data_IF_187078592591
#
_entry.id   IF_187078592591
#
_cell.length_a   1.000
_cell.length_b   1.000
_cell.length_c   1.000
_cell.angle_alpha   90.00
_cell.angle_beta   90.00
_cell.angle_gamma   90.00
#
_symmetry.space_group_name_H-M   'P 1'
#
loop_
_entity.id
_entity.type
_entity.pdbx_description
1 polymer ?
#
# COMPACT_ATOMS: atom_id res chain seq x y z
N UNK A 1 27.79 13.73 -8.13
CA UNK A 1 26.99 13.57 -10.04
C UNK A 1 27.31 12.11 -10.05
N UNK A 2 26.97 10.67 -8.98
CA UNK A 2 26.96 9.76 -8.95
C UNK A 2 25.47 8.93 -9.21
N UNK A 3 24.66 9.64 -10.27
CA UNK A 3 23.43 9.20 -10.54
C UNK A 3 23.59 8.24 -12.05
N UNK A 4 24.71 8.80 -12.72
CA UNK A 4 25.44 8.48 -13.80
C UNK A 4 26.08 7.02 -13.99
N UNK A 5 26.18 6.52 -13.23
CA UNK A 5 26.60 5.12 -12.69
C UNK A 5 25.73 4.19 -13.03
N UNK A 6 24.68 3.87 -12.45
CA UNK A 6 23.67 2.64 -12.04
C UNK A 6 22.81 2.56 -13.74
N UNK A 7 22.36 4.12 -13.98
CA UNK A 7 21.49 3.82 -15.43
C UNK A 7 22.23 3.76 -16.05
N UNK A 8 23.41 3.96 -16.48
CA UNK A 8 24.64 3.55 -17.44
C UNK A 8 25.20 2.46 -17.27
N UNK A 9 25.45 1.50 -16.04
CA UNK A 9 25.14 -0.17 -15.97
C UNK A 9 24.06 -0.92 -16.45
N UNK A 10 23.06 -0.71 -17.05
CA UNK A 10 22.24 -1.60 -17.38
C UNK A 10 22.03 -0.85 -19.06
N UNK A 11 22.14 0.56 -19.00
CA UNK A 11 22.17 0.75 -20.59
C UNK A 11 23.59 0.61 -21.65
N UNK A 12 24.63 0.72 -20.89
CA UNK A 12 25.79 -0.19 -21.44
C UNK A 12 25.83 -1.47 -22.00
N UNK A 13 24.77 -2.23 -20.89
CA UNK A 13 25.00 -3.53 -20.94
C UNK A 13 24.34 -4.29 -22.17
N UNK A 14 22.80 -3.23 -22.55
CA UNK A 14 21.98 -3.22 -23.78
C UNK A 14 22.62 -3.08 -24.69
N UNK A 15 23.31 -1.33 -25.01
CA UNK A 15 24.26 -0.89 -25.72
C UNK A 15 24.76 -2.13 -26.03
N UNK A 16 25.74 -2.42 -25.34
CA UNK A 16 27.32 -3.66 -26.16
C UNK A 16 26.19 -4.99 -26.26
N UNK A 17 25.27 -5.49 -25.83
CA UNK A 17 24.77 -6.53 -27.12
C UNK A 17 23.94 -5.84 -27.98
N UNK A 18 23.55 -5.08 -28.42
CA UNK A 18 22.59 -4.14 -29.18
C UNK A 18 24.04 -4.32 -30.38
N UNK A 19 25.12 -3.26 -30.52
CA UNK A 19 26.23 -3.26 -31.23
C UNK A 19 26.43 -4.62 -31.75
N UNK A 20 26.79 -5.77 -30.73
CA UNK A 20 27.46 -6.85 -30.92
C UNK A 20 26.57 -7.93 -31.60
N UNK A 21 25.05 -7.53 -31.80
CA UNK A 21 24.18 -8.02 -32.85
C UNK A 21 23.98 -7.25 -34.23
N UNK A 22 24.27 -6.20 -34.36
CA UNK A 22 24.59 -5.33 -35.20
C UNK A 22 25.79 -5.33 -36.21
N UNK A 23 26.86 -5.73 -35.70
CA UNK A 23 27.98 -5.81 -36.12
C UNK A 23 28.59 -7.26 -36.13
N UNK A 24 28.87 -7.96 -36.71
CA UNK A 24 29.23 -9.50 -36.66
C UNK A 24 30.60 -10.10 -36.40
N UNK A 25 31.04 -8.63 -37.33
CA UNK A 25 32.76 -8.75 -37.96
C UNK A 25 33.41 -8.08 -36.90
N UNK A 26 33.23 -7.15 -36.17
CA UNK A 26 34.12 -6.62 -35.59
C UNK A 26 34.04 -7.11 -34.00
N UNK A 27 35.49 -7.16 -33.23
CA UNK A 27 35.25 -7.75 -32.01
C UNK A 27 34.94 -6.43 -31.26
N UNK A 28 34.47 -6.01 -30.57
CA UNK A 28 34.26 -5.66 -29.55
C UNK A 28 34.09 -5.89 -28.37
N UNK A 29 36.06 -5.76 -27.78
CA UNK A 29 36.02 -6.21 -26.32
C UNK A 29 35.14 -5.04 -25.32
N UNK A 30 34.50 -5.86 -24.68
CA UNK A 30 33.84 -5.16 -23.42
C UNK A 30 35.03 -4.75 -22.47
N UNK A 31 34.81 -4.08 -21.55
CA UNK A 31 35.69 -3.56 -20.47
C UNK A 31 35.13 -4.27 -19.67
N UNK A 32 36.16 -4.90 -18.88
CA UNK A 32 35.96 -5.95 -17.67
C UNK A 32 34.86 -5.75 -16.60
N UNK A 33 34.16 -6.51 -16.05
CA UNK A 33 32.95 -6.13 -15.43
C UNK A 33 33.89 -5.55 -14.13
N UNK A 34 33.93 -4.84 -13.35
CA UNK A 34 34.30 -4.53 -12.31
C UNK A 34 33.71 -5.31 -10.96
N UNK A 35 33.95 -6.52 -10.56
CA UNK A 35 32.96 -7.30 -9.47
C UNK A 35 32.38 -6.32 -8.79
N UNK A 36 31.18 -6.90 -7.99
CA UNK A 36 30.15 -6.40 -6.84
C UNK A 36 30.79 -6.29 -5.93
N UNK A 37 31.01 -5.20 -4.80
CA UNK A 37 31.94 -4.94 -3.64
C UNK A 37 31.49 -6.56 -2.92
N UNK A 38 32.38 -7.99 -2.37
CA UNK A 38 31.95 -8.33 -2.17
C UNK A 38 31.68 -8.44 -0.07
N UNK A 39 30.79 -8.85 0.10
CA UNK A 39 30.64 -8.70 1.64
C UNK A 39 29.68 -8.58 1.77
N UNK A 40 29.16 -8.26 3.26
CA UNK A 40 27.86 -7.27 3.96
C UNK A 40 28.08 -6.40 4.88
N UNK A 41 27.44 -5.31 4.55
CA UNK A 41 27.63 -4.32 6.18
C UNK A 41 26.49 -4.40 6.72
N UNK A 42 26.52 -3.59 7.66
CA UNK A 42 25.58 -3.01 8.67
C UNK A 42 25.07 -2.10 8.60
N UNK A 43 23.86 -1.70 9.32
CA UNK A 43 23.54 0.02 9.50
C UNK A 43 22.78 0.39 10.56
N UNK A 44 23.64 0.78 12.00
CA UNK A 44 23.04 1.18 12.95
C UNK A 44 22.47 2.85 13.07
N UNK A 45 21.43 3.11 13.92
CA UNK A 45 20.91 4.31 14.09
C UNK A 45 20.26 4.38 15.70
N UNK A 46 19.27 5.73 15.84
CA UNK A 46 18.41 5.65 16.82
C UNK A 46 17.05 5.84 15.99
N UNK A 47 15.91 5.32 16.49
CA UNK A 47 14.40 5.58 16.39
C UNK A 47 13.91 6.68 17.82
N UNK A 48 13.57 7.44 17.48
CA UNK A 48 13.37 9.01 18.20
C UNK A 48 11.85 9.66 18.47
N UNK A 49 12.02 10.02 19.08
CA UNK A 49 10.36 11.15 19.29
C UNK A 49 10.32 11.96 20.49
N UNK A 50 10.25 13.16 19.44
CA UNK A 50 10.51 14.45 20.27
C UNK A 50 12.02 14.42 21.31
N UNK A 51 13.01 14.09 20.68
CA UNK A 51 14.28 13.72 21.63
C UNK A 51 14.21 12.76 22.42
N UNK A 52 12.82 11.68 22.60
CA UNK A 52 12.91 10.42 24.09
C UNK A 52 12.77 9.50 22.87
N UNK A 53 13.79 7.90 23.26
CA UNK A 53 13.54 7.04 22.18
C UNK A 53 12.57 6.00 22.18
N UNK A 54 12.34 5.92 21.20
CA UNK A 54 11.41 4.60 20.83
C UNK A 54 11.64 2.94 20.79
N UNK A 55 11.23 2.35 21.71
CA UNK A 55 11.44 1.07 22.25
C UNK A 55 10.58 0.46 21.27
N UNK A 56 11.18 -0.73 20.69
CA UNK A 56 10.34 -1.86 19.88
C UNK A 56 9.95 -1.50 18.46
N UNK A 57 10.58 -0.22 18.23
CA UNK A 57 10.25 0.11 16.46
C UNK A 57 10.90 -1.00 15.56
N UNK A 58 10.19 -1.33 15.05
CA UNK A 58 10.92 -2.06 13.76
C UNK A 58 11.08 -0.91 12.70
N UNK A 59 12.78 -0.77 12.18
CA UNK A 59 13.46 -0.23 11.41
C UNK A 59 13.70 -1.78 10.04
N UNK A 60 13.43 -1.08 8.58
CA UNK A 60 13.33 -1.93 7.54
C UNK A 60 14.16 -1.42 6.80
N UNK A 61 15.03 -2.08 5.80
CA UNK A 61 15.54 -1.52 4.42
C UNK A 61 15.18 -2.58 3.72
N UNK A 62 14.88 -2.59 2.24
CA UNK A 62 14.83 -3.36 1.22
C UNK A 62 15.49 -3.27 0.06
N UNK A 63 16.26 -4.40 0.06
CA UNK A 63 17.17 -4.62 -1.83
C UNK A 63 16.56 -4.30 -2.84
N UNK A 64 16.83 -3.52 -4.43
CA UNK A 64 15.78 -2.77 -5.14
C UNK A 64 15.17 -4.77 -5.39
N UNK A 65 15.48 -6.09 -5.52
CA UNK A 65 14.49 -6.59 -5.58
C UNK A 65 13.26 -7.07 -4.44
N UNK A 66 13.05 -6.21 -3.68
CA UNK A 66 11.96 -6.13 -2.42
C UNK A 66 12.78 -6.88 -1.28
N UNK A 67 13.85 -7.89 -1.27
CA UNK A 67 14.43 -8.68 0.32
C UNK A 67 14.27 -7.72 1.31
N UNK A 68 13.42 -7.51 2.35
CA UNK A 68 13.19 -6.98 3.16
C UNK A 68 14.69 -7.26 4.30
N UNK A 69 15.45 -6.34 5.55
CA UNK A 69 16.25 -6.79 5.79
C UNK A 69 15.66 -5.80 7.52
N UNK A 70 15.80 -6.29 8.67
CA UNK A 70 15.05 -5.56 9.54
C UNK A 70 15.58 -5.91 11.13
N UNK A 71 15.29 -5.18 11.78
CA UNK A 71 15.83 -4.75 13.58
C UNK A 71 14.65 -4.25 14.29
N UNK A 72 14.82 -4.29 15.19
CA UNK A 72 13.93 -3.21 15.88
C UNK A 72 15.00 -2.64 17.18
N UNK A 73 14.38 -2.08 17.73
CA UNK A 73 15.18 -0.89 18.85
C UNK A 73 14.82 -1.27 20.26
N UNK A 74 16.16 -1.22 20.89
CA UNK A 74 15.88 -1.55 21.57
C UNK A 74 15.52 -0.05 22.83
N UNK A 75 15.94 -0.41 24.17
CA UNK A 75 15.52 0.12 25.38
C UNK A 75 15.61 1.76 25.79
N UNK A 76 16.91 1.55 24.42
CA UNK A 76 17.44 3.23 24.14
C UNK A 76 17.20 3.92 22.85
N UNK A 77 16.72 3.08 22.34
CA UNK A 77 15.78 3.24 20.82
C UNK A 77 17.02 3.13 19.54
N UNK A 78 17.98 2.06 20.20
CA UNK A 78 18.90 2.13 19.11
C UNK A 78 18.17 0.59 18.30
N UNK A 79 19.21 0.84 17.15
CA UNK A 79 18.57 -0.60 16.30
C UNK A 79 20.09 -0.38 15.50
N UNK A 80 20.53 -1.92 14.90
CA UNK A 80 21.72 -2.35 14.03
C UNK A 80 20.82 -3.59 13.21
N UNK A 81 20.78 -3.43 11.87
CA UNK A 81 20.32 -4.24 10.87
C UNK A 81 21.55 -4.61 10.63
N UNK A 82 21.67 -6.18 10.51
CA UNK A 82 23.37 -6.63 10.07
C UNK A 82 22.91 -7.29 8.50
N UNK A 83 24.00 -7.59 7.70
CA UNK A 83 23.88 -8.55 6.86
C UNK A 83 23.30 -7.99 5.46
N UNK A 84 23.75 -6.62 5.40
CA UNK A 84 22.53 -6.20 3.76
C UNK A 84 24.05 -6.02 2.84
N UNK A 85 23.91 -6.25 2.03
CA UNK A 85 24.29 -5.81 0.88
C UNK A 85 25.02 -4.54 0.21
N UNK A 86 25.98 -4.57 0.25
CA UNK A 86 26.54 -3.49 -0.57
C UNK A 86 25.41 -2.22 -1.37
N UNK A 87 25.12 -0.79 -1.12
CA UNK A 87 24.33 -0.45 -2.10
C UNK A 87 23.94 0.57 -1.14
N UNK A 88 22.65 1.27 -1.88
CA UNK A 88 21.81 2.81 -1.28
C UNK A 88 20.48 2.81 -1.09
N UNK A 89 20.11 2.61 0.26
CA UNK A 89 18.64 2.31 1.14
C UNK A 89 18.28 3.36 1.78
N UNK A 90 16.77 3.43 1.63
CA UNK A 90 16.16 4.29 2.60
C UNK A 90 15.71 3.86 3.80
N UNK A 91 16.39 3.74 4.88
CA UNK A 91 15.59 3.10 6.05
C UNK A 91 14.30 3.68 6.74
N UNK A 92 13.24 2.76 6.52
CA UNK A 92 12.32 3.26 7.10
C UNK A 92 11.98 2.43 8.80
N UNK A 93 11.24 3.55 9.64
CA UNK A 93 11.07 3.14 10.98
C UNK A 93 9.71 2.62 10.94
N UNK A 94 8.77 1.98 11.74
CA UNK A 94 7.60 1.56 12.17
C UNK A 94 7.57 1.38 13.65
N UNK A 95 6.42 2.11 13.92
CA UNK A 95 6.37 1.82 15.70
C UNK A 95 4.57 1.55 16.22
N UNK A 96 4.22 1.18 16.67
CA UNK A 96 2.68 0.90 17.46
C UNK A 96 2.28 2.46 17.66
N UNK A 97 1.45 2.93 17.12
CA UNK A 97 0.59 3.99 17.72
C UNK A 97 1.71 5.40 17.09
N UNK A 98 2.31 5.41 15.99
CA UNK A 98 3.55 6.00 15.20
C UNK A 98 2.93 6.02 13.88
N UNK A 99 3.23 6.79 12.99
CA UNK A 99 3.41 7.11 11.55
C UNK A 99 4.51 6.75 10.98
N UNK A 100 4.74 6.08 10.29
CA UNK A 100 5.89 5.59 9.29
C UNK A 100 6.64 7.12 9.31
N UNK A 101 7.89 6.60 9.34
CA UNK A 101 9.24 7.75 9.03
C UNK A 101 9.94 7.21 8.30
N UNK A 102 10.41 7.94 7.48
CA UNK A 102 12.02 7.26 6.24
C UNK A 102 13.13 8.64 6.56
N UNK A 103 13.85 8.56 6.09
CA UNK A 103 14.86 9.48 5.90
C UNK A 103 14.64 10.20 5.19
N UNK A 104 14.43 11.70 5.25
CA UNK A 104 14.08 13.07 3.82
C UNK A 104 15.31 13.73 4.59
N UNK A 105 15.63 14.52 3.20
CA UNK A 105 16.47 15.94 3.55
C UNK A 105 15.64 17.00 3.67
N UNK A 106 16.11 18.31 3.75
CA UNK A 106 15.34 19.37 4.11
C UNK A 106 14.15 20.01 2.89
N UNK A 107 14.07 19.46 1.82
CA UNK A 107 12.95 19.43 0.96
C UNK A 107 12.68 18.35 0.70
N UNK A 108 12.07 17.17 1.31
CA UNK A 108 11.28 15.78 1.41
C UNK A 108 11.95 15.15 0.38
N UNK A 109 13.33 15.23 0.32
CA UNK A 109 13.35 14.24 -0.66
C UNK A 109 14.17 12.88 -0.21
N UNK A 110 13.95 11.59 -0.49
CA UNK A 110 14.21 10.56 0.26
C UNK A 110 16.12 10.57 0.10
N UNK A 111 16.42 10.20 1.89
CA UNK A 111 17.62 10.26 1.89
C UNK A 111 18.34 8.88 1.71
N UNK A 112 19.25 8.93 1.01
CA UNK A 112 19.81 7.13 0.77
C UNK A 112 20.96 7.48 1.30
N UNK A 113 21.39 5.87 2.13
CA UNK A 113 22.10 5.88 3.07
C UNK A 113 23.48 4.71 2.15
N UNK A 114 24.56 5.01 2.33
CA UNK A 114 25.33 3.46 1.47
C UNK A 114 25.79 2.99 2.12
N UNK A 115 25.37 2.09 2.33
CA UNK A 115 25.81 0.64 3.29
C UNK A 115 27.32 0.34 2.29
N UNK A 116 28.72 0.26 2.71
CA UNK A 116 29.18 -0.44 2.26
C UNK A 116 30.51 -1.72 2.98
N UNK A 117 30.70 -2.84 2.65
CA UNK A 117 30.92 -4.40 2.51
C UNK A 117 32.19 -3.71 4.29
N UNK A 118 31.24 -4.97 5.06
CA UNK A 118 32.47 -5.37 6.59
C UNK A 118 32.51 -4.28 7.10
N UNK A 119 31.01 -2.75 6.99
CA UNK A 119 31.24 -1.69 7.66
C UNK A 119 29.74 -1.09 8.50
N UNK A 120 29.67 -1.24 10.08
CA UNK A 120 28.93 -0.65 10.68
C UNK A 120 28.77 0.87 10.13
N UNK A 121 27.25 1.36 8.84
CA UNK A 121 26.96 2.40 8.74
C UNK A 121 26.04 3.18 9.58
N UNK A 122 26.49 4.52 10.19
CA UNK A 122 25.75 5.28 11.13
C UNK A 122 24.41 5.88 10.11
N UNK A 123 23.42 5.75 10.86
CA UNK A 123 22.37 6.59 9.81
C UNK A 123 21.69 7.76 11.04
N UNK A 124 21.62 8.66 10.31
CA UNK A 124 20.67 9.56 10.82
C UNK A 124 19.59 8.91 11.97
N UNK A 125 18.85 9.79 13.13
CA UNK A 125 17.75 9.03 13.62
C UNK A 125 16.43 9.52 12.90
N UNK A 126 16.13 8.04 13.03
CA UNK A 126 14.89 8.91 12.27
C UNK A 126 13.87 9.19 13.48
N UNK A 127 12.52 9.65 12.61
CA UNK A 127 12.00 10.35 13.90
C UNK A 127 10.53 10.07 13.94
N UNK A 128 9.96 9.78 14.39
CA UNK A 128 8.42 9.39 14.66
C UNK A 128 7.25 10.21 15.05
N UNK A 129 6.15 10.12 14.50
CA UNK A 129 4.89 11.10 14.68
C UNK A 129 3.94 10.63 15.39
N UNK A 130 3.69 10.53 16.53
CA UNK A 130 2.50 9.88 16.89
C UNK A 130 1.44 10.06 15.86
N UNK A 131 0.56 8.84 15.28
CA UNK A 131 -0.61 8.69 14.32
C UNK A 131 -2.12 9.06 15.62
N UNK A 132 -2.17 10.31 14.63
CA UNK A 132 -3.63 10.83 15.26
C UNK A 132 -4.77 10.23 14.83
N UNK A 133 -5.48 9.24 15.05
CA UNK A 133 -6.65 8.87 15.16
C UNK A 133 -7.73 9.81 14.03
N UNK A 134 -7.90 9.36 12.99
CA UNK A 134 -9.05 10.12 11.98
C UNK A 134 -9.99 9.96 12.61
N UNK A 135 -10.92 11.01 12.99
CA UNK A 135 -12.63 11.48 14.06
C UNK A 135 -12.95 11.68 12.75
N UNK A 136 -14.19 10.66 12.39
CA UNK A 136 -14.65 10.94 11.46
C UNK A 136 -16.48 11.72 11.74
N UNK A 137 -16.88 12.16 11.01
CA UNK A 137 -18.33 13.06 11.89
C UNK A 137 -19.34 12.00 11.79
N UNK A 138 -20.29 12.02 12.71
CA UNK A 138 -21.51 11.02 13.44
C UNK A 138 -22.30 10.38 11.95
N UNK A 139 -22.29 11.61 10.91
CA UNK A 139 -22.77 11.46 9.95
C UNK A 139 -22.45 11.42 8.54
N UNK A 140 -21.93 10.14 8.45
CA UNK A 140 -20.98 10.52 7.21
C UNK A 140 -21.79 10.18 5.99
N UNK A 141 -23.18 10.05 5.30
CA UNK A 141 -23.34 9.95 4.09
C UNK A 141 -23.75 11.52 3.86
N UNK A 142 -23.94 12.14 4.90
CA UNK A 142 -23.93 14.01 4.40
C UNK A 142 -23.00 14.75 4.67
N UNK A 143 -21.94 14.01 5.21
CA UNK A 143 -20.85 15.24 5.48
C UNK A 143 -19.92 14.59 4.06
N UNK A 144 -19.93 13.86 3.29
CA UNK A 144 -19.27 12.98 2.09
C UNK A 144 -19.72 13.08 1.02
N UNK A 145 -21.61 13.90 1.31
CA UNK A 145 -21.98 13.80 0.13
C UNK A 145 -22.48 12.59 -0.60
N UNK A 146 -22.75 11.06 0.05
CA UNK A 146 -22.41 9.99 -0.71
C UNK A 146 -23.88 10.43 -1.05
N UNK A 147 -23.85 9.76 -2.60
CA UNK A 147 -24.37 9.18 -3.15
C UNK A 147 -25.21 8.19 -4.16
N UNK A 148 -26.24 7.67 -4.12
CA UNK A 148 -26.14 5.94 -4.94
C UNK A 148 -26.62 6.52 -7.01
N UNK A 149 -25.63 6.38 -7.53
CA UNK A 149 -25.75 6.44 -8.90
C UNK A 149 -26.32 5.70 -9.21
N UNK A 150 -26.38 4.17 -9.68
CA UNK A 150 -26.96 3.40 -10.28
C UNK A 150 -27.27 2.22 -9.17
N UNK A 151 -28.46 1.73 -9.88
CA UNK A 151 -29.17 -0.25 -9.16
C UNK A 151 -29.21 -0.70 -10.45
N UNK A 152 -28.62 -1.94 -10.47
CA UNK A 152 -28.64 -3.01 -11.68
C UNK A 152 -28.31 -4.17 -10.74
N UNK A 153 -28.93 -5.32 -11.65
CA UNK A 153 -28.73 -6.56 -11.25
C UNK A 153 -27.35 -7.19 -12.43
N UNK A 154 -26.39 -8.09 -11.74
CA UNK A 154 -25.20 -8.90 -12.25
C UNK A 154 -25.32 -10.41 -11.96
N UNK A 155 -24.49 -11.44 -12.76
CA UNK A 155 -24.53 -12.60 -12.69
C UNK A 155 -22.91 -12.99 -12.99
N UNK A 156 -22.85 -13.86 -12.20
CA UNK A 156 -21.26 -14.79 -12.66
C UNK A 156 -21.26 -15.78 -13.07
N UNK A 157 -20.13 -16.68 -13.76
CA UNK A 157 -20.09 -18.09 -14.10
C UNK A 157 -19.86 -18.75 -13.14
N UNK A 158 -19.51 -18.20 -11.86
CA UNK A 158 -18.78 -19.01 -11.09
C UNK A 158 -19.41 -18.67 -9.50
N UNK A 159 -19.99 -19.35 -8.84
CA UNK A 159 -20.26 -20.55 -8.56
C UNK A 159 -21.09 -20.56 -9.51
N UNK A 160 -22.04 -21.88 -9.78
CA UNK A 160 -22.85 -21.54 -10.91
C UNK A 160 -24.26 -20.71 -10.48
N UNK A 161 -24.75 -19.85 -11.25
CA UNK A 161 -26.32 -19.28 -10.79
C UNK A 161 -26.20 -18.20 -10.00
N UNK A 162 -25.25 -17.59 -9.39
CA UNK A 162 -24.74 -16.56 -9.17
C UNK A 162 -24.98 -15.34 -9.17
N UNK A 163 -26.08 -14.51 -8.78
CA UNK A 163 -26.25 -13.45 -9.20
C UNK A 163 -26.39 -12.52 -7.81
N UNK A 164 -26.43 -11.18 -8.16
CA UNK A 164 -26.92 -10.04 -7.23
C UNK A 164 -26.84 -8.63 -7.62
N UNK A 165 -27.43 -8.49 -6.62
CA UNK A 165 -28.18 -6.26 -6.85
C UNK A 165 -27.06 -5.88 -6.51
N UNK A 166 -26.45 -4.98 -7.44
CA UNK A 166 -25.21 -4.18 -7.73
C UNK A 166 -25.75 -2.52 -6.85
N UNK A 167 -25.42 -1.59 -6.27
CA UNK A 167 -25.73 -0.79 -5.63
C UNK A 167 -24.64 0.10 -6.08
N UNK A 168 -24.56 1.15 -6.69
CA UNK A 168 -22.97 2.05 -7.09
C UNK A 168 -23.16 2.96 -6.46
N UNK A 169 -22.53 3.88 -5.79
CA UNK A 169 -22.04 4.61 -4.62
C UNK A 169 -20.83 6.00 -5.59
N UNK A 170 -21.04 7.18 -5.25
CA UNK A 170 -19.84 8.03 -5.08
C UNK A 170 -20.28 8.85 -4.17
N UNK A 171 -19.02 9.44 -3.61
CA UNK A 171 -18.72 10.35 -2.59
C UNK A 171 -17.41 11.06 -2.69
N UNK A 172 -17.59 12.50 -1.95
CA UNK A 172 -16.42 13.62 -1.75
C UNK A 172 -15.62 13.65 -0.04
N UNK A 173 -14.40 12.89 -0.27
CA UNK A 173 -13.53 13.30 0.49
C UNK A 173 -12.25 14.02 0.08
N UNK A 174 -12.04 14.67 1.52
CA UNK A 174 -10.59 15.78 0.97
C UNK A 174 -9.98 16.23 -0.45
N UNK A 175 -11.27 16.43 -0.84
CA UNK A 175 -10.79 16.89 -2.12
C UNK A 175 -10.97 16.33 -3.08
N UNK A 176 -11.03 14.64 -3.09
CA UNK A 176 -11.27 13.53 -4.34
C UNK A 176 -12.37 13.10 -3.95
N UNK A 177 -12.86 12.94 -5.25
CA UNK A 177 -14.10 12.40 -6.30
C UNK A 177 -14.04 11.03 -6.00
N UNK A 178 -14.73 9.84 -5.16
CA UNK A 178 -14.53 8.62 -5.01
C UNK A 178 -15.66 7.85 -5.65
N UNK A 179 -15.59 7.73 -6.95
CA UNK A 179 -17.07 6.67 -7.80
C UNK A 179 -16.87 5.34 -8.02
N UNK A 180 -16.08 4.79 -7.35
CA UNK A 180 -15.76 2.74 -7.21
C UNK A 180 -16.19 2.17 -6.26
N UNK A 181 -16.98 3.38 -5.22
CA UNK A 181 -17.45 1.99 -4.61
C UNK A 181 -18.83 1.54 -5.08
N UNK A 182 -18.78 0.66 -4.57
CA UNK A 182 -19.72 -0.75 -4.85
C UNK A 182 -20.65 -1.45 -3.85
N UNK A 183 -21.70 -1.59 -3.86
CA UNK A 183 -22.34 -2.84 -2.61
C UNK A 183 -22.84 -3.29 -3.55
N UNK A 184 -22.65 -5.24 -3.30
CA UNK A 184 -23.17 -6.48 -3.92
C UNK A 184 -23.81 -7.17 -2.80
N UNK A 185 -24.91 -6.96 -2.88
CA UNK A 185 -26.42 -7.81 -2.14
C UNK A 185 -27.09 -9.41 -2.80
N UNK A 186 -27.07 -10.04 -2.26
CA UNK A 186 -27.28 -11.49 -2.59
C UNK A 186 -29.49 -11.14 -2.93
N UNK A 187 -30.05 -11.61 -4.23
CA UNK A 187 -30.88 -11.44 -4.35
C UNK A 187 -32.50 -11.66 -3.62
N UNK A 188 -33.50 -10.98 -3.88
CA UNK A 188 -34.70 -11.36 -2.88
C UNK A 188 -34.57 -11.26 -1.58
N UNK A 189 -33.89 -10.48 -0.37
CA UNK A 189 -33.92 -10.59 0.93
C UNK A 189 -34.61 -9.89 1.77
N UNK A 190 -34.82 -10.53 2.73
CA UNK A 190 -36.13 -10.57 3.37
C UNK A 190 -35.63 -9.00 4.01
N UNK A 191 -36.24 -8.04 4.03
CA UNK A 191 -36.39 -6.37 4.74
C UNK A 191 -35.82 -7.32 5.99
N UNK A 192 -36.10 -7.94 6.79
CA UNK A 192 -34.96 -7.75 8.21
C UNK A 192 -33.98 -8.21 7.99
N UNK A 193 -33.59 -8.60 6.78
CA UNK A 193 -32.34 -10.08 6.76
C UNK A 193 -30.84 -8.89 6.86
N UNK A 194 -29.98 -9.32 8.16
CA UNK A 194 -28.87 -8.76 7.95
C UNK A 194 -27.67 -10.10 8.07
N UNK A 195 -26.57 -9.44 7.04
CA UNK A 195 -25.36 -10.03 6.50
C UNK A 195 -24.57 -10.29 7.28
N UNK A 196 -23.36 -10.32 6.91
CA UNK A 196 -21.74 -9.88 7.51
C UNK A 196 -21.01 -9.44 6.46
N UNK A 197 -20.28 -8.58 6.76
CA UNK A 197 -19.75 -7.69 5.91
C UNK A 197 -18.45 -8.14 5.50
N UNK A 198 -18.21 -8.50 3.72
CA UNK A 198 -17.34 -8.38 3.24
C UNK A 198 -16.82 -7.16 2.42
N UNK A 199 -15.57 -6.34 2.88
CA UNK A 199 -14.82 -5.43 2.11
C UNK A 199 -13.54 -5.50 1.75
N UNK A 200 -13.86 -5.17 0.66
CA UNK A 200 -12.72 -5.61 -0.64
C UNK A 200 -11.78 -4.48 -1.42
N UNK A 201 -10.72 -4.01 -1.24
CA UNK A 201 -9.81 -3.22 -1.52
C UNK A 201 -9.29 -3.94 -3.02
N UNK A 202 -9.59 -3.17 -3.97
CA UNK A 202 -9.60 -3.77 -5.13
C UNK A 202 -8.07 -3.17 -6.04
N UNK A 203 -7.12 -3.88 -6.74
CA UNK A 203 -6.35 -2.95 -7.00
C UNK A 203 -6.11 -2.31 -8.56
N UNK A 204 -7.11 -2.19 -9.01
CA UNK A 204 -7.75 -1.84 -10.59
C UNK A 204 -9.08 -1.75 -10.41
N UNK A 205 -9.55 -1.41 -11.77
CA UNK A 205 -11.25 -0.68 -11.55
C UNK A 205 -12.11 -1.37 -11.09
N UNK A 206 -12.58 -1.60 -9.69
CA UNK A 206 -13.58 -1.98 -9.62
C UNK A 206 -14.72 -3.35 -10.47
N UNK A 207 -15.08 -2.25 -11.22
CA UNK A 207 -16.04 -2.81 -12.45
C UNK A 207 -15.72 -4.36 -12.95
N UNK A 208 -14.32 -4.23 -12.74
CA UNK A 208 -13.35 -5.33 -13.52
C UNK A 208 -13.58 -6.52 -12.98
N UNK A 209 -13.82 -6.33 -12.11
CA UNK A 209 -13.69 -7.47 -10.77
C UNK A 209 -15.82 -7.91 -10.28
N UNK A 210 -16.43 -7.48 -11.00
CA UNK A 210 -17.34 -7.37 -10.78
C UNK A 210 -18.14 -9.49 -10.61
N UNK A 211 -18.24 -10.03 -11.50
CA UNK A 211 -17.81 -11.20 -11.45
C UNK A 211 -17.58 -12.21 -10.24
N UNK A 212 -15.98 -11.21 -9.69
CA UNK A 212 -15.44 -12.11 -8.32
C UNK A 212 -16.62 -11.66 -7.08
N UNK A 213 -17.26 -10.37 -7.05
CA UNK A 213 -18.01 -9.56 -6.27
C UNK A 213 -19.30 -10.15 -6.03
N UNK A 214 -19.83 -10.30 -7.43
CA UNK A 214 -21.27 -11.53 -7.34
C UNK A 214 -21.01 -12.77 -6.89
N UNK A 215 -20.40 -13.46 -7.04
CA UNK A 215 -20.11 -14.78 -6.55
C UNK A 215 -20.26 -14.72 -4.95
N UNK A 216 -18.69 -13.71 -4.16
CA UNK A 216 -18.99 -13.70 -3.35
C UNK A 216 -20.47 -12.92 -2.26
N UNK A 217 -21.42 -12.23 -3.06
CA UNK A 217 -22.34 -12.05 -2.39
C UNK A 217 -23.78 -12.96 -2.61
N UNK A 218 -23.69 -14.05 -3.89
CA UNK A 218 -24.33 -14.40 -4.13
C UNK A 218 -24.49 -16.06 -2.43
N UNK A 219 -23.42 -16.25 -2.07
CA UNK A 219 -23.38 -16.80 -0.81
C UNK A 219 -23.68 -16.03 0.48
N UNK A 220 -24.51 -15.37 0.26
CA UNK A 220 -25.21 -14.79 1.59
C UNK A 220 -23.96 -13.56 2.87
N UNK A 221 -23.19 -12.67 1.91
CA UNK A 221 -22.15 -12.05 2.45
C UNK A 221 -23.11 -10.39 1.40
N UNK A 222 -23.00 -9.44 2.74
CA UNK A 222 -23.30 -8.11 2.07
C UNK A 222 -21.83 -7.79 1.34
N UNK A 223 -21.25 -7.82 0.35
CA UNK A 223 -19.57 -7.55 -0.49
C UNK A 223 -19.63 -5.75 -0.91
N UNK A 224 -19.06 -5.40 -0.09
CA UNK A 224 -18.65 -4.01 -0.45
C UNK A 224 -17.24 -3.94 -1.43
N UNK A 225 -17.09 -2.94 -2.03
CA UNK A 225 -15.85 -2.95 -2.93
C UNK A 225 -15.63 -1.30 -3.23
N UNK A 226 -14.08 -1.25 -3.36
CA UNK A 226 -13.38 -0.03 -3.35
C UNK A 226 -12.13 -0.21 -4.29
N UNK A 227 -11.85 0.79 -5.50
CA UNK A 227 -10.77 1.06 -5.51
C UNK A 227 -10.02 2.41 -5.94
N UNK A 228 -8.44 2.52 -5.66
CA UNK A 228 -7.71 3.65 -5.42
C UNK A 228 -7.60 4.03 -7.20
N UNK A 229 -8.72 4.29 -7.42
CA UNK A 229 -8.71 5.03 -8.83
C UNK A 229 -8.87 5.98 -9.44
N UNK A 230 -9.23 6.72 -8.29
CA UNK A 230 -9.46 8.50 -8.31
C UNK A 230 -8.18 9.00 -8.94
N UNK A 231 -8.35 9.94 -9.91
CA UNK A 231 -7.17 10.71 -10.33
C UNK A 231 -6.99 11.71 -9.99
N UNK A 232 -7.63 12.15 -8.35
CA UNK A 232 -6.74 13.36 -7.93
C UNK A 232 -5.75 12.60 -6.63
N UNK A 233 -5.95 11.43 -6.21
CA UNK A 233 -4.83 10.60 -5.68
C UNK A 233 -3.66 10.39 -6.10
N UNK A 234 -4.30 9.69 -7.88
CA UNK A 234 -2.70 9.05 -8.06
C UNK A 234 -2.59 7.68 -7.08
N UNK A 235 -0.85 8.23 -7.18
CA UNK A 235 -0.72 7.14 -6.33
C UNK A 235 0.24 7.15 -4.48
N UNK A 236 -1.16 8.01 -4.51
CA UNK A 236 -0.83 8.42 -3.27
C UNK A 236 -1.58 7.27 -2.18
N UNK A 237 -0.71 6.16 -1.28
CA UNK A 237 -1.04 5.40 -0.69
C UNK A 237 -2.38 5.76 0.56
N UNK A 238 -1.57 7.18 1.42
CA UNK A 238 -2.61 6.94 2.80
C UNK A 238 -3.66 7.70 1.99
N UNK A 239 -3.93 8.73 1.09
CA UNK A 239 -5.49 8.89 0.54
C UNK A 239 -6.07 8.04 -0.06
N UNK A 240 -6.02 6.83 -0.16
CA UNK A 240 -6.54 5.57 -0.82
C UNK A 240 -7.08 4.88 0.13
N UNK A 241 -6.18 4.91 1.11
CA UNK A 241 -6.06 4.38 2.44
C UNK A 241 -7.69 4.79 3.33
N UNK A 242 -7.19 6.47 3.48
CA UNK A 242 -8.41 7.32 4.23
C UNK A 242 -10.05 7.20 3.01
N UNK A 243 -9.65 6.79 1.77
CA UNK A 243 -10.85 6.64 1.09
C UNK A 243 -11.35 5.26 1.47
N UNK A 244 -10.77 4.43 1.40
CA UNK A 244 -11.38 3.25 1.95
C UNK A 244 -11.85 3.06 3.24
N UNK A 245 -10.88 3.85 4.28
CA UNK A 245 -11.76 3.90 5.72
C UNK A 245 -12.83 4.62 5.68
N UNK A 246 -13.30 5.97 5.23
CA UNK A 246 -14.42 6.65 4.91
C UNK A 246 -15.50 5.39 4.43
N UNK A 247 -15.56 4.75 3.14
CA UNK A 247 -15.97 3.92 2.70
C UNK A 247 -16.79 2.52 3.80
N UNK A 248 -15.53 2.06 3.87
CA UNK A 248 -15.63 0.98 5.17
C UNK A 248 -16.32 1.39 6.81
N UNK A 249 -16.64 2.64 6.80
CA UNK A 249 -17.34 3.12 7.87
C UNK A 249 -18.65 3.61 7.73
N UNK A 250 -19.06 3.88 6.17
CA UNK A 250 -20.10 3.88 5.91
C UNK A 250 -21.25 2.48 5.44
N UNK A 251 -20.09 1.89 5.49
CA UNK A 251 -21.08 0.04 5.23
C UNK A 251 -21.15 -0.54 6.98
N UNK A 252 -20.81 -0.28 7.55
CA UNK A 252 -20.34 -0.50 8.88
C UNK A 252 -21.48 -0.18 9.89
N UNK A 253 -21.75 1.54 9.77
CA UNK A 253 -22.75 2.38 10.42
C UNK A 253 -23.93 2.33 9.46
N UNK A 254 -24.19 1.53 8.13
CA UNK A 254 -25.51 1.19 7.42
C UNK A 254 -26.10 2.74 6.74
N UNK A 255 -25.23 2.77 6.41
CA UNK A 255 -25.20 4.11 5.44
C UNK A 255 -25.34 3.69 3.91
N UNK A 256 -24.74 2.94 3.64
CA UNK A 256 -24.69 2.38 2.54
C UNK A 256 -25.94 1.21 2.12
N UNK A 257 -26.37 0.18 3.03
CA UNK A 257 -27.64 -0.47 3.05
C UNK A 257 -28.08 -1.06 4.75
N UNK A 258 -29.10 -1.16 4.68
CA UNK A 258 -30.08 -1.41 6.25
C UNK A 258 -29.45 -3.20 5.79
N UNK A 259 -29.02 -3.64 4.91
CA UNK A 259 -28.66 -5.25 4.97
C UNK A 259 -27.28 -5.63 5.56
N UNK A 260 -26.70 -4.70 5.70
CA UNK A 260 -25.00 -4.78 6.79
C UNK A 260 -25.49 -5.15 7.83
N UNK A 261 -24.93 -6.05 8.36
CA UNK A 261 -24.88 -6.46 9.60
C UNK A 261 -23.70 -5.54 10.44
N UNK A 262 -24.26 -5.03 11.17
CA UNK A 262 -23.48 -3.86 12.09
C UNK A 262 -22.09 -4.46 13.11
N UNK A 263 -20.99 -4.21 13.45
CA UNK A 263 -20.25 -4.22 14.17
C UNK A 263 -18.56 -4.55 12.49
N UNK A 264 -18.42 -6.42 12.80
CA UNK A 264 -16.93 -7.04 12.34
C UNK A 264 -16.92 -6.67 11.04
N UNK A 265 -16.33 -6.32 10.35
CA UNK A 265 -16.12 -6.76 8.97
C UNK A 265 -14.71 -7.26 8.79
N UNK A 266 -15.39 -8.60 7.11
CA UNK A 266 -13.60 -9.20 6.56
C UNK A 266 -12.86 -8.07 6.04
N UNK A 267 -12.33 -7.83 5.90
CA UNK A 267 -11.27 -6.79 5.52
C UNK A 267 -10.39 -7.21 4.29
N UNK A 268 -10.13 -6.92 2.89
CA UNK A 268 -9.50 -7.78 2.04
C UNK A 268 -8.87 -6.81 1.20
N UNK A 269 -7.60 -7.46 0.29
CA UNK A 269 -6.85 -6.68 -0.77
C UNK A 269 -5.88 -7.43 -1.40
N UNK A 270 -5.10 -7.19 -2.25
CA UNK A 270 -4.51 -7.64 -2.60
C UNK A 270 -2.94 -6.85 -3.61
N UNK A 271 -2.19 -7.72 -4.02
CA UNK A 271 -1.11 -6.81 -5.14
C UNK A 271 -0.70 -5.23 -4.48
N UNK A 272 -1.21 -3.93 -4.77
CA UNK A 272 -1.22 -2.83 -4.74
C UNK A 272 -1.67 -2.59 -3.65
N UNK A 273 -3.16 -2.79 -3.64
CA UNK A 273 -4.18 -2.68 -2.80
C UNK A 273 -3.76 -3.39 -1.15
N UNK A 274 -2.99 -4.84 -0.67
CA UNK A 274 -1.78 -4.49 0.35
C UNK A 274 -1.40 -3.58 0.93
N UNK A 275 -0.44 -2.71 0.02
CA UNK A 275 0.19 -1.68 0.15
C UNK A 275 -1.50 -0.19 1.69
N UNK A 276 -2.10 -0.06 0.47
CA UNK A 276 -3.72 0.38 1.35
C UNK A 276 -3.81 -0.13 2.42
N UNK A 277 -4.48 -1.46 2.05
CA UNK A 277 -4.86 -2.31 3.64
C UNK A 277 -3.98 -2.36 5.03
N UNK A 278 -2.90 -2.13 4.59
CA UNK A 278 -1.98 -1.87 5.77
C UNK A 278 -1.85 -0.79 5.89
N UNK A 279 -2.19 0.31 5.57
CA UNK A 279 -2.79 1.42 6.31
C UNK A 279 -3.91 1.63 6.60
N UNK A 280 -4.80 1.21 6.00
CA UNK A 280 -6.20 1.12 6.54
C UNK A 280 -6.18 0.79 8.20
N UNK A 281 -5.68 -0.72 8.09
CA UNK A 281 -5.76 -1.41 9.58
C UNK A 281 -5.04 -0.61 10.40
N UNK A 282 -4.47 0.95 10.39
CA UNK A 282 -4.34 1.13 12.07
C UNK A 282 -4.68 2.87 11.62
N UNK A 283 -5.95 3.14 10.47
CA UNK A 283 -7.08 3.84 10.72
C UNK A 283 -8.04 3.26 11.72
#
# INVERSE_FOLDING_TARGET
SAQANVIGYVASQQVCRWTQAAMPDEVVECPPLRPAPEGVGALAGFVLHNGAPVVNASVVVAEPAGTPHVARTDATGRYQIDNIPPGFYVPVAVAAGYDEAALHDDWGMPTLVHIEPNQIVAAPSLVLTPSRPVTLPDDLATAFQLTQTAIHTTTAPFPGNAAAEVQAFQFSYNGARVDTLRLYLPRNLAADAKLPLLFMVYPTYVDWWETVSTAFASHGVAFVAISPLTVARGIDIEGHALDANVALQMAVGGELSPHIQSGKALVLGGSFSSAILNRLLRL
#
